data_IF_159369341458
#
_entry.id   IF_159369341458
#
_cell.length_a   1.000
_cell.length_b   1.000
_cell.length_c   1.000
_cell.angle_alpha   90.00
_cell.angle_beta   90.00
_cell.angle_gamma   90.00
#
_symmetry.space_group_name_H-M   'P 1'
#
loop_
_entity.id
_entity.type
_entity.pdbx_description
1 polymer ?
#
# COMPACT_ATOMS: atom_id res chain seq x y z
N UNK A 1 32.39 -12.99 -10.89
CA UNK A 1 31.64 -11.52 -10.79
C UNK A 1 30.72 -12.06 -9.59
N UNK A 2 30.90 -10.68 -8.91
CA UNK A 2 30.51 -11.26 -7.25
C UNK A 2 28.33 -11.06 -7.72
N UNK A 3 28.16 -12.69 -7.35
CA UNK A 3 26.45 -12.76 -7.50
C UNK A 3 26.14 -10.92 -6.92
N UNK A 4 25.27 -10.31 -7.77
CA UNK A 4 24.50 -9.17 -7.22
C UNK A 4 23.62 -9.53 -6.26
N UNK A 5 23.75 -9.17 -5.42
CA UNK A 5 22.50 -9.44 -4.40
C UNK A 5 21.30 -9.21 -4.73
N UNK A 6 20.46 -9.64 -5.00
CA UNK A 6 19.09 -9.16 -5.64
C UNK A 6 18.46 -8.40 -4.45
N UNK A 7 17.63 -7.57 -4.82
CA UNK A 7 16.50 -7.06 -3.39
C UNK A 7 15.37 -7.44 -3.75
N UNK A 8 14.49 -7.61 -2.52
CA UNK A 8 13.08 -7.95 -2.81
C UNK A 8 12.58 -7.07 -2.16
N UNK A 9 11.77 -6.09 -2.68
CA UNK A 9 10.54 -5.36 -2.02
C UNK A 9 9.57 -6.50 -0.72
N UNK A 10 9.42 -5.88 0.45
CA UNK A 10 8.53 -6.98 1.14
C UNK A 10 7.67 -6.34 1.77
N UNK A 11 7.90 -4.90 1.62
CA UNK A 11 6.53 -3.84 2.22
C UNK A 11 7.01 -2.67 1.60
N UNK A 12 5.87 -2.01 1.02
CA UNK A 12 5.88 -0.84 0.68
C UNK A 12 4.27 -0.47 0.41
N UNK A 13 4.49 1.09 0.47
CA UNK A 13 2.72 1.74 0.36
C UNK A 13 2.90 2.64 -1.13
N UNK A 14 2.07 3.38 -0.94
CA UNK A 14 2.27 4.15 -2.48
C UNK A 14 2.42 5.64 -1.77
N UNK A 15 3.55 6.77 -1.98
CA UNK A 15 3.32 7.55 -1.66
C UNK A 15 2.55 8.63 -2.62
N UNK A 16 1.71 9.44 -1.84
CA UNK A 16 0.92 10.28 -1.98
C UNK A 16 1.26 11.56 -1.01
N UNK A 17 1.13 12.83 -1.49
CA UNK A 17 0.66 13.76 -0.98
C UNK A 17 -0.45 13.86 -0.02
N UNK A 18 -0.14 14.66 1.08
CA UNK A 18 -0.46 14.89 2.53
C UNK A 18 -1.75 15.56 2.44
N UNK A 19 -2.89 15.45 2.58
CA UNK A 19 -4.33 16.38 2.71
C UNK A 19 -4.09 17.21 3.87
N UNK A 20 -4.66 18.39 4.05
CA UNK A 20 -4.77 19.18 5.24
C UNK A 20 -5.27 18.68 6.74
N UNK A 21 -6.33 17.29 5.82
CA UNK A 21 -6.82 16.78 6.93
C UNK A 21 -5.78 15.22 7.62
N UNK A 22 -5.53 15.08 6.80
CA UNK A 22 -4.25 13.78 7.31
C UNK A 22 -2.80 14.27 7.82
N UNK A 23 -3.03 15.77 8.35
CA UNK A 23 -1.43 16.36 8.81
C UNK A 23 -1.97 16.54 10.24
N UNK A 24 -0.40 16.62 11.19
CA UNK A 24 -0.70 16.65 12.93
C UNK A 24 -1.42 17.53 12.63
N UNK A 25 -2.19 18.00 13.82
CA UNK A 25 -2.49 19.60 14.31
C UNK A 25 -1.49 20.09 15.35
N UNK A 26 -1.70 21.34 16.10
CA UNK A 26 -0.94 21.49 16.88
C UNK A 26 -0.38 20.99 18.15
N UNK A 27 0.44 21.30 18.36
CA UNK A 27 1.74 21.79 18.55
C UNK A 27 2.55 20.85 17.11
N UNK A 28 2.06 19.86 16.67
CA UNK A 28 3.25 18.92 15.96
C UNK A 28 3.38 19.79 14.74
N UNK A 29 2.64 20.55 13.57
CA UNK A 29 2.17 21.26 12.62
C UNK A 29 1.80 22.85 13.19
N UNK A 30 3.05 23.86 12.72
CA UNK A 30 2.90 25.15 13.00
C UNK A 30 3.02 26.32 12.17
N UNK A 31 3.07 27.44 12.06
CA UNK A 31 3.56 28.83 10.95
C UNK A 31 4.63 28.17 10.17
N UNK A 32 3.01 27.31 9.22
CA UNK A 32 3.57 26.37 8.24
C UNK A 32 4.54 25.72 7.78
N UNK A 33 5.25 24.85 9.40
CA UNK A 33 6.14 23.79 9.33
C UNK A 33 5.79 22.57 10.13
N UNK A 34 5.71 21.77 9.40
CA UNK A 34 5.40 20.04 10.02
C UNK A 34 6.31 19.33 11.04
N UNK A 35 5.73 18.57 11.72
CA UNK A 35 7.48 18.02 12.71
C UNK A 35 8.39 18.51 13.23
N UNK A 36 8.67 20.01 13.45
CA UNK A 36 9.67 20.00 13.82
C UNK A 36 10.19 19.73 15.76
N UNK A 37 11.32 19.60 15.36
CA UNK A 37 11.25 18.78 16.83
C UNK A 37 10.87 17.73 16.64
N UNK A 38 10.06 16.73 16.26
CA UNK A 38 9.29 15.94 16.40
C UNK A 38 10.12 14.42 15.83
N UNK A 39 9.91 13.55 17.22
CA UNK A 39 9.85 11.77 16.62
C UNK A 39 8.70 11.49 16.12
N UNK A 40 8.71 10.79 14.65
CA UNK A 40 7.70 9.80 14.36
C UNK A 40 7.87 8.41 14.00
N UNK A 41 7.07 7.51 14.81
CA UNK A 41 7.32 5.97 15.13
C UNK A 41 6.29 5.28 14.37
N UNK A 42 6.22 4.65 13.66
CA UNK A 42 5.47 4.10 12.38
C UNK A 42 5.94 2.54 12.84
N UNK A 43 4.51 1.81 12.41
CA UNK A 43 5.02 0.30 12.41
C UNK A 43 4.16 -0.35 11.17
N UNK A 44 4.67 -1.59 10.31
CA UNK A 44 4.65 -1.87 9.22
C UNK A 44 4.87 -3.52 9.23
N UNK A 45 4.08 -4.22 8.82
CA UNK A 45 4.14 -5.90 8.52
C UNK A 45 4.84 -6.03 7.31
N UNK A 46 5.79 -6.71 7.46
CA UNK A 46 6.77 -7.70 6.26
C UNK A 46 6.25 -8.58 5.85
N UNK A 47 6.05 -8.82 4.39
CA UNK A 47 5.64 -10.13 3.98
C UNK A 47 6.70 -11.02 3.45
N UNK A 48 7.77 -10.98 3.91
CA UNK A 48 9.06 -11.51 3.81
C UNK A 48 9.83 -12.17 4.75
N UNK A 49 11.04 -12.66 4.45
CA UNK A 49 11.81 -12.98 5.77
C UNK A 49 13.36 -12.75 5.19
N UNK A 50 14.41 -12.33 6.08
CA UNK A 50 15.93 -11.94 5.04
C UNK A 50 16.50 -11.54 6.49
N UNK A 51 18.20 -11.96 6.47
CA UNK A 51 18.75 -11.25 7.20
C UNK A 51 19.38 -10.13 7.12
N UNK A 52 19.59 -9.45 5.99
CA UNK A 52 19.71 -8.11 5.40
C UNK A 52 18.63 -7.11 5.15
N UNK A 53 18.61 -6.03 5.36
CA UNK A 53 17.20 -5.25 4.96
C UNK A 53 18.08 -3.95 4.85
N UNK A 54 17.08 -3.10 3.90
CA UNK A 54 17.14 -1.48 3.49
C UNK A 54 16.02 -0.81 3.72
N UNK A 55 15.97 0.27 4.22
CA UNK A 55 14.49 1.26 4.08
C UNK A 55 14.37 2.50 2.86
N UNK A 56 13.48 2.51 2.31
CA UNK A 56 13.37 3.80 1.23
C UNK A 56 12.59 4.62 1.89
N UNK A 57 13.33 5.80 1.89
CA UNK A 57 12.56 7.44 2.36
C UNK A 57 12.02 8.10 1.38
N UNK A 58 10.74 8.59 0.97
CA UNK A 58 10.62 9.37 0.00
C UNK A 58 10.22 10.84 0.44
N UNK A 59 10.61 11.73 -0.35
CA UNK A 59 10.05 12.97 -0.50
C UNK A 59 9.65 13.29 -1.82
N UNK A 60 8.92 12.98 -2.30
CA UNK A 60 8.27 12.43 -3.86
C UNK A 60 7.44 13.88 -3.67
N UNK A 61 6.63 14.13 -3.10
CA UNK A 61 6.22 15.57 -3.24
C UNK A 61 6.38 16.63 -2.66
N UNK A 62 7.79 15.98 -2.48
CA UNK A 62 8.47 18.01 -1.50
C UNK A 62 9.54 18.06 -2.65
N UNK A 63 9.18 19.87 -2.47
CA UNK A 63 9.88 20.57 -3.10
C UNK A 63 11.68 21.25 -2.82
N UNK A 64 11.55 20.98 -1.35
CA UNK A 64 12.84 21.60 -0.44
C UNK A 64 13.43 19.94 -0.31
N UNK A 65 14.70 20.22 0.23
CA UNK A 65 15.09 18.77 0.81
C UNK A 65 14.97 18.36 1.88
N UNK A 66 14.23 16.94 1.66
CA UNK A 66 14.05 17.00 3.22
C UNK A 66 15.31 16.40 4.42
N UNK A 67 15.35 16.76 5.62
CA UNK A 67 16.38 16.58 6.09
C UNK A 67 15.82 15.64 7.50
N UNK A 68 16.05 14.57 6.96
CA UNK A 68 16.13 13.54 8.46
C UNK A 68 17.07 13.23 9.39
N UNK A 69 16.72 13.82 10.54
CA UNK A 69 17.92 14.43 11.59
C UNK A 69 18.60 12.82 12.19
N UNK A 70 17.61 11.88 12.03
CA UNK A 70 17.27 10.40 12.69
C UNK A 70 16.85 9.58 12.23
N UNK A 71 17.09 8.14 11.84
CA UNK A 71 16.38 6.97 11.41
C UNK A 71 16.80 5.91 11.96
N UNK A 72 15.50 5.46 12.82
CA UNK A 72 15.59 3.93 13.56
C UNK A 72 15.10 3.03 12.59
N UNK A 73 15.37 1.50 12.99
CA UNK A 73 14.57 1.04 13.16
C UNK A 73 14.84 0.31 14.14
N UNK A 74 13.67 -0.57 14.85
CA UNK A 74 13.27 -1.65 16.13
C UNK A 74 12.19 -2.78 15.78
N UNK A 75 12.47 -3.40 16.67
CA UNK A 75 11.24 -4.89 16.87
C UNK A 75 10.18 -4.18 17.79
N UNK A 76 8.99 -3.67 17.46
CA UNK A 76 7.64 -3.17 18.23
C UNK A 76 7.34 -4.12 19.75
N UNK A 77 7.44 -3.46 20.54
CA UNK A 77 6.89 -3.69 21.64
C UNK A 77 5.18 -4.36 21.82
N UNK A 78 4.63 -5.40 21.13
CA UNK A 78 3.16 -5.95 21.09
C UNK A 78 2.22 -4.70 22.33
N UNK A 79 1.33 -4.62 21.45
CA UNK A 79 0.12 -4.03 22.34
C UNK A 79 -0.97 -4.88 22.77
N UNK A 80 -1.32 -5.61 23.11
CA UNK A 80 -2.40 -6.25 23.56
C UNK A 80 -3.37 -5.97 23.14
N UNK A 81 -3.86 -4.55 23.93
CA UNK A 81 -5.27 -3.77 23.30
C UNK A 81 -5.58 -3.16 22.18
N UNK A 82 -4.43 -3.41 20.99
CA UNK A 82 -4.67 -2.75 19.82
C UNK A 82 -4.30 -3.61 18.91
N UNK A 83 -4.24 -4.87 19.16
CA UNK A 83 -3.63 -5.77 17.47
C UNK A 83 -2.28 -5.44 17.29
N UNK A 84 -1.51 -5.90 16.51
CA UNK A 84 0.09 -6.27 15.94
C UNK A 84 0.46 -5.05 15.49
N UNK A 85 -0.19 -4.19 15.11
CA UNK A 85 0.66 -2.92 14.61
C UNK A 85 0.62 -1.77 15.26
N UNK A 86 0.54 -0.46 15.10
CA UNK A 86 0.33 0.29 16.22
C UNK A 86 1.19 0.73 17.36
N UNK A 87 1.97 0.17 17.70
CA UNK A 87 2.77 0.36 19.05
C UNK A 87 3.42 1.79 19.04
N UNK A 88 3.23 2.33 20.11
CA UNK A 88 4.46 3.22 20.38
C UNK A 88 5.62 2.99 20.84
N UNK A 89 5.48 1.41 21.45
CA UNK A 89 6.79 1.06 21.84
C UNK A 89 7.92 -0.18 21.36
N UNK A 90 9.05 0.18 21.69
CA UNK A 90 9.73 -1.04 21.06
C UNK A 90 10.62 -2.05 22.42
N UNK A 91 10.86 -3.01 21.70
CA UNK A 91 11.52 -4.05 22.34
C UNK A 91 12.71 -3.25 23.09
N UNK A 92 13.08 -3.25 23.88
CA UNK A 92 14.65 -2.84 24.47
C UNK A 92 15.87 -3.95 24.08
N UNK A 93 16.96 -2.91 23.80
CA UNK A 93 17.94 -3.35 22.91
C UNK A 93 17.83 -3.94 21.40
N UNK A 94 16.54 -3.58 20.78
CA UNK A 94 16.90 -3.97 18.90
C UNK A 94 16.77 -2.89 18.87
N UNK A 95 16.85 -1.68 19.08
CA UNK A 95 16.94 -0.40 18.14
C UNK A 95 18.38 -0.70 17.16
N UNK A 96 18.21 -0.46 16.15
CA UNK A 96 19.67 0.09 15.29
C UNK A 96 19.19 1.25 14.45
N UNK A 97 20.47 1.76 14.33
CA UNK A 97 20.12 3.18 13.67
C UNK A 97 20.30 2.57 11.88
N UNK A 98 19.53 3.75 11.17
CA UNK A 98 19.36 3.34 9.58
C UNK A 98 20.20 4.76 9.34
N UNK A 99 21.15 4.16 8.25
CA UNK A 99 22.26 5.55 7.66
C UNK A 99 22.12 5.56 6.31
N UNK A 100 22.52 6.18 6.07
CA UNK A 100 22.43 6.81 4.25
C UNK A 100 24.46 6.88 4.12
N UNK A 101 25.15 6.19 3.13
CA UNK A 101 26.49 6.51 2.79
C UNK A 101 27.21 6.58 4.62
N UNK A 102 26.62 5.84 5.58
CA UNK A 102 27.79 6.04 6.53
C UNK A 102 27.03 6.85 7.36
N UNK A 103 26.57 8.17 7.23
CA UNK A 103 26.04 9.06 7.99
C UNK A 103 24.33 8.71 8.67
N UNK A 104 24.53 9.82 9.78
CA UNK A 104 22.80 9.51 10.44
C UNK A 104 22.52 10.29 9.92
N UNK A 105 22.52 11.69 9.73
CA UNK A 105 20.76 12.13 9.01
C UNK A 105 21.07 12.22 7.81
N UNK A 106 19.99 12.11 7.02
CA UNK A 106 19.41 11.87 5.86
C UNK A 106 18.97 12.49 4.96
N UNK A 107 19.40 13.24 4.05
CA UNK A 107 19.18 14.14 3.14
C UNK A 107 18.17 13.57 1.90
N UNK A 108 17.27 13.38 1.63
CA UNK A 108 16.18 13.10 0.67
C UNK A 108 15.73 14.47 -0.33
N UNK A 109 16.48 14.37 -1.41
CA UNK A 109 16.12 15.46 -2.21
C UNK A 109 14.54 15.75 -2.97
N UNK A 110 13.90 16.93 -3.23
CA UNK A 110 12.60 17.02 -3.00
C UNK A 110 11.80 16.38 -4.70
N UNK A 111 10.96 15.19 -4.83
CA UNK A 111 10.81 14.93 -6.16
C UNK A 111 11.54 13.07 -5.98
N UNK A 112 12.21 12.84 -5.22
CA UNK A 112 13.05 12.15 -5.19
C UNK A 112 12.88 10.70 -4.10
N UNK A 113 13.26 9.71 -3.80
CA UNK A 113 13.29 8.65 -3.04
C UNK A 113 14.71 8.24 -2.63
N UNK A 114 15.27 8.12 -1.30
CA UNK A 114 16.65 7.73 -1.74
C UNK A 114 16.49 6.04 -0.67
N UNK A 115 17.33 5.11 -0.91
CA UNK A 115 17.58 3.96 -0.03
C UNK A 115 18.53 3.78 1.12
N UNK A 116 18.37 3.59 2.24
CA UNK A 116 19.30 3.60 2.74
C UNK A 116 20.53 2.30 2.83
N UNK A 117 21.71 2.94 3.90
CA UNK A 117 22.23 1.24 3.46
C UNK A 117 21.64 0.09 4.32
N UNK A 118 22.43 -1.08 4.09
CA UNK A 118 22.29 -2.52 4.18
C UNK A 118 22.26 -2.19 5.78
N UNK A 119 21.58 -2.78 6.28
CA UNK A 119 21.54 -2.77 7.84
C UNK A 119 21.22 -4.72 8.05
N UNK A 120 22.41 -5.29 8.78
CA UNK A 120 22.46 -6.68 9.57
C UNK A 120 20.95 -6.08 10.64
N UNK A 121 19.97 -7.19 10.28
CA UNK A 121 18.04 -7.28 10.88
C UNK A 121 17.71 -7.89 10.55
N UNK A 122 17.93 -9.17 11.12
CA UNK A 122 17.40 -10.72 10.58
C UNK A 122 15.45 -10.30 11.24
N UNK A 123 14.86 -10.49 9.88
CA UNK A 123 13.55 -10.83 10.46
C UNK A 123 12.61 -11.71 9.73
N UNK A 124 11.80 -12.09 10.41
CA UNK A 124 10.49 -13.24 9.94
C UNK A 124 9.48 -12.94 9.03
N UNK A 125 8.61 -13.48 7.73
CA UNK A 125 7.43 -13.13 7.01
C UNK A 125 6.54 -12.88 8.24
N UNK A 126 5.51 -12.16 7.92
CA UNK A 126 4.75 -11.62 8.79
C UNK A 126 5.32 -10.77 10.24
N UNK A 127 6.26 -10.68 10.19
CA UNK A 127 7.14 -9.62 11.52
C UNK A 127 6.71 -8.00 11.23
N UNK A 128 5.56 -7.54 12.18
CA UNK A 128 6.12 -6.27 12.14
C UNK A 128 7.26 -5.60 12.82
N UNK A 129 7.67 -4.57 11.93
CA UNK A 129 9.00 -3.87 12.29
C UNK A 129 8.26 -2.29 12.87
N UNK A 130 8.73 -1.47 13.72
CA UNK A 130 9.07 -0.18 14.19
C UNK A 130 10.15 0.89 13.20
N UNK A 131 9.47 1.67 12.48
CA UNK A 131 10.55 2.66 12.06
C UNK A 131 10.57 3.98 12.26
N UNK A 132 11.25 5.02 13.17
CA UNK A 132 11.05 6.29 13.78
C UNK A 132 12.05 6.88 13.08
N UNK A 133 11.15 8.16 12.41
CA UNK A 133 12.12 8.99 12.08
C UNK A 133 11.86 10.21 12.87
N UNK A 134 12.99 11.28 13.36
CA UNK A 134 13.18 12.50 13.81
C UNK A 134 13.67 13.25 13.08
N UNK A 135 12.74 14.44 12.64
CA UNK A 135 12.96 15.16 11.81
C UNK A 135 13.40 16.78 13.16
N UNK A 136 14.40 17.45 12.97
CA UNK A 136 14.87 18.67 14.15
C UNK A 136 14.19 19.67 13.62
N UNK A 137 14.35 19.82 12.34
CA UNK A 137 13.91 20.80 11.61
C UNK A 137 12.58 21.65 10.82
N UNK A 138 11.71 19.83 11.44
CA UNK A 138 10.59 19.72 10.32
C UNK A 138 10.86 19.85 8.71
N UNK A 139 9.64 20.01 8.57
CA UNK A 139 9.28 20.15 7.03
C UNK A 139 8.20 21.13 6.42
N UNK A 140 8.51 21.57 5.64
CA UNK A 140 6.69 22.33 4.91
C UNK A 140 5.74 21.56 4.81
N UNK A 141 4.66 22.46 6.05
CA UNK A 141 3.46 21.24 5.70
C UNK A 141 2.54 21.07 4.67
N UNK A 142 2.80 21.57 3.49
CA UNK A 142 2.44 21.41 2.44
C UNK A 142 2.80 20.57 1.28
N UNK A 143 3.97 20.04 2.22
CA UNK A 143 4.85 19.54 1.15
C UNK A 143 5.02 18.26 1.41
N UNK A 144 4.78 17.46 2.36
CA UNK A 144 4.46 16.29 3.01
C UNK A 144 4.19 14.86 2.41
N UNK A 145 5.45 13.99 1.98
CA UNK A 145 4.75 12.81 1.27
C UNK A 145 4.56 12.07 2.64
N UNK A 146 3.40 11.12 2.43
CA UNK A 146 2.78 10.62 3.44
C UNK A 146 2.05 9.13 2.22
N UNK A 147 1.12 8.06 3.61
CA UNK A 147 0.22 6.96 2.77
C UNK A 147 -0.66 7.42 3.62
N UNK A 148 -1.75 8.42 3.78
CA UNK A 148 -2.96 8.39 4.31
C UNK A 148 -3.56 6.81 4.74
N UNK A 149 -3.73 5.85 3.92
CA UNK A 149 -4.43 4.90 4.18
C UNK A 149 -3.93 3.38 5.01
N UNK A 150 -2.89 4.37 5.31
CA UNK A 150 -2.33 3.46 6.52
C UNK A 150 -2.78 2.16 7.27
N UNK A 151 -3.83 1.88 7.93
CA UNK A 151 -4.70 1.67 8.79
C UNK A 151 -4.07 0.93 9.85
N UNK A 152 -2.66 1.99 10.17
CA UNK A 152 -1.78 1.73 11.21
C UNK A 152 -1.58 3.09 12.06
N UNK A 153 -1.54 2.86 13.13
CA UNK A 153 -0.96 4.07 13.99
C UNK A 153 0.71 4.47 13.94
N UNK A 154 0.61 5.26 13.67
CA UNK A 154 1.91 6.43 13.70
C UNK A 154 1.83 7.13 15.12
N UNK A 155 2.48 7.14 15.97
CA UNK A 155 2.99 8.13 16.86
C UNK A 155 4.16 9.08 17.23
N UNK A 156 3.18 10.23 17.36
CA UNK A 156 4.32 11.32 17.26
C UNK A 156 4.35 12.30 18.88
N UNK A 157 5.52 12.67 18.80
CA UNK A 157 5.96 13.72 19.98
C UNK A 157 7.67 14.49 19.84
N UNK A 158 7.46 15.30 20.53
CA UNK A 158 8.71 16.40 20.61
C UNK A 158 10.10 15.57 21.29
N UNK A 159 11.12 15.86 20.20
CA UNK A 159 12.52 15.84 20.73
C UNK A 159 12.66 14.37 20.43
N UNK A 160 14.08 14.10 20.29
CA UNK A 160 14.47 13.05 19.97
C UNK A 160 14.08 11.78 20.91
N UNK A 161 13.25 10.76 20.36
CA UNK A 161 12.68 9.79 21.09
C UNK A 161 13.14 9.25 20.26
N UNK A 162 13.48 8.55 19.46
CA UNK A 162 13.64 7.47 17.91
C UNK A 162 14.32 6.60 18.82
N UNK A 163 15.40 6.63 19.77
CA UNK A 163 15.70 5.03 20.71
C UNK A 163 15.19 4.97 21.60
N UNK A 164 14.16 5.26 22.47
CA UNK A 164 13.43 5.68 23.47
C UNK A 164 12.91 3.72 23.30
N UNK A 165 12.54 3.35 24.17
CA UNK A 165 11.94 2.36 24.15
C UNK A 165 10.42 2.35 24.43
N UNK A 166 9.99 3.48 24.81
CA UNK A 166 8.49 4.27 25.01
C UNK A 166 8.62 5.47 24.90
N UNK A 167 7.30 5.97 23.77
CA UNK A 167 7.26 7.62 23.17
C UNK A 167 6.51 7.78 24.84
N UNK A 168 7.31 9.29 24.83
CA UNK A 168 6.16 10.10 26.33
C UNK A 168 6.17 11.72 26.07
N UNK A 169 5.80 12.08 26.96
CA UNK A 169 5.75 13.25 26.28
C UNK A 169 4.43 14.08 26.23
N UNK A 170 4.34 15.40 27.14
CA UNK A 170 2.46 16.24 27.04
C UNK A 170 2.15 16.11 25.35
N UNK A 171 2.45 15.47 24.60
CA UNK A 171 2.34 16.27 23.64
C UNK A 171 2.32 15.05 22.43
N UNK A 172 2.42 13.41 23.14
CA UNK A 172 2.66 12.58 22.40
C UNK A 172 0.91 12.19 21.66
N UNK A 173 1.10 12.15 20.89
CA UNK A 173 -0.79 11.42 19.85
C UNK A 173 -0.45 10.48 18.83
N UNK A 174 -1.41 9.93 18.07
CA UNK A 174 -1.12 9.35 17.22
C UNK A 174 -1.99 9.76 15.95
N UNK A 175 -1.55 9.25 14.84
CA UNK A 175 -2.27 9.35 13.61
C UNK A 175 -2.35 8.49 12.58
N UNK A 176 -3.51 7.85 12.41
CA UNK A 176 -3.46 6.72 11.19
C UNK A 176 -2.89 6.96 9.85
N UNK A 177 -1.08 7.24 9.68
CA UNK A 177 -0.91 7.28 8.42
C UNK A 177 0.29 7.00 8.56
N UNK A 178 1.16 6.97 7.80
CA UNK A 178 2.33 6.50 7.23
C UNK A 178 2.94 8.12 6.82
N UNK A 179 3.99 8.22 6.68
CA UNK A 179 5.04 9.67 6.63
C UNK A 179 6.35 9.17 6.10
N UNK A 180 6.70 9.77 5.04
CA UNK A 180 7.84 9.46 4.64
C UNK A 180 8.56 8.12 3.58
N UNK A 181 7.70 7.21 4.58
CA UNK A 181 8.55 5.65 4.26
C UNK A 181 8.00 5.46 2.51
N UNK A 182 8.61 4.69 2.27
CA UNK A 182 8.25 4.00 0.82
C UNK A 182 8.93 2.67 -0.05
N UNK A 183 9.04 2.07 1.39
CA UNK A 183 9.46 0.82 0.76
C UNK A 183 10.51 -0.09 2.25
N UNK A 184 10.51 -1.01 2.58
CA UNK A 184 11.55 -2.10 3.21
C UNK A 184 11.45 -2.90 2.33
N UNK A 185 12.83 -3.20 2.21
CA UNK A 185 13.84 -4.70 0.93
C UNK A 185 14.56 -5.05 1.77
N UNK A 186 14.35 -6.28 1.42
CA UNK A 186 15.54 -7.66 2.00
C UNK A 186 16.47 -8.19 0.92
N UNK A 187 17.95 -8.41 1.22
CA UNK A 187 18.68 -9.14 0.62
C UNK A 187 17.71 -10.61 0.11
N UNK A 188 17.75 -10.95 -1.13
CA UNK A 188 17.19 -12.24 -1.38
C UNK A 188 17.90 -13.47 -1.33
N UNK A 189 17.43 -14.51 -0.56
CA UNK A 189 18.01 -15.52 -0.56
C UNK A 189 17.23 -16.35 -1.65
N UNK A 190 17.81 -17.85 -2.27
CA UNK A 190 17.47 -18.38 -3.28
C UNK A 190 16.22 -19.20 -3.29
N UNK A 191 15.55 -19.01 -2.16
CA UNK A 191 13.71 -19.22 -2.00
C UNK A 191 12.88 -18.92 -2.48
N UNK A 192 13.32 -17.12 -2.65
CA UNK A 192 12.20 -15.91 -2.94
C UNK A 192 11.75 -16.55 -4.53
N UNK A 193 10.65 -16.39 -4.47
CA UNK A 193 10.07 -16.35 -5.52
C UNK A 193 9.67 -15.14 -6.49
N UNK A 194 10.10 -13.74 -5.94
CA UNK A 194 9.66 -12.56 -6.05
C UNK A 194 8.68 -11.90 -5.54
N UNK A 195 8.39 -10.95 -5.91
CA UNK A 195 7.20 -9.89 -5.56
C UNK A 195 5.51 -10.13 -6.06
N UNK A 196 4.54 -9.98 -5.70
CA UNK A 196 3.73 -9.76 -5.93
C UNK A 196 2.42 -8.37 -5.49
N UNK A 197 2.96 -7.45 -6.75
CA UNK A 197 2.29 -6.05 -6.36
C UNK A 197 0.73 -5.40 -6.54
N UNK A 198 0.30 -5.12 -5.67
CA UNK A 198 -0.99 -5.31 -5.67
C UNK A 198 -1.69 -3.60 -5.91
N UNK A 199 -2.02 -3.43 -6.96
CA UNK A 199 -2.23 -2.03 -7.56
C UNK A 199 -4.08 -1.68 -7.62
N UNK A 200 -4.23 -0.88 -6.95
CA UNK A 200 -5.76 -0.59 -6.73
C UNK A 200 -6.02 0.22 -6.03
N UNK A 201 -7.44 0.62 -5.48
CA UNK A 201 -7.86 1.83 -4.79
C UNK A 201 -8.16 1.76 -3.64
N UNK A 202 -9.43 2.02 -3.09
CA UNK A 202 -9.17 1.79 -1.33
C UNK A 202 -9.58 0.72 -1.01
N UNK A 203 -10.26 0.21 -1.43
CA UNK A 203 -10.60 -1.51 -1.08
C UNK A 203 -9.46 -2.41 -1.31
N UNK A 204 -8.41 -1.89 -2.01
CA UNK A 204 -6.91 -2.73 -1.67
C UNK A 204 -6.07 -2.35 -0.48
N UNK A 205 -6.19 -0.62 -0.94
CA UNK A 205 -5.63 -0.17 0.73
C UNK A 205 -6.13 -0.69 1.91
N UNK A 206 -7.38 -0.89 1.86
CA UNK A 206 -7.47 -1.74 2.72
C UNK A 206 -8.94 -0.59 3.57
N UNK A 207 -9.35 0.20 3.33
CA UNK A 207 -10.59 0.66 3.99
C UNK A 207 -11.90 0.00 4.79
N UNK A 208 -12.11 0.47 5.74
CA UNK A 208 -12.95 -0.44 6.76
C UNK A 208 -12.34 -1.69 7.18
N UNK A 209 -11.40 -1.80 6.97
CA UNK A 209 -10.26 -3.42 8.26
C UNK A 209 -10.47 -2.96 9.67
N UNK A 210 -10.03 -3.36 10.35
CA UNK A 210 -9.87 -3.19 11.69
C UNK A 210 -8.39 -1.98 12.23
N UNK A 211 -8.61 -0.88 12.44
CA UNK A 211 -7.27 0.00 12.82
C UNK A 211 -6.19 -1.27 13.44
N UNK A 212 -4.79 -0.81 13.23
CA UNK A 212 -4.01 -1.66 13.96
C UNK A 212 -3.81 -3.44 13.97
N UNK A 213 -4.77 -3.86 13.06
CA UNK A 213 -5.39 -5.18 13.17
C UNK A 213 -4.70 -6.22 11.90
N UNK A 214 -3.91 -5.79 11.19
CA UNK A 214 -3.27 -6.03 9.54
C UNK A 214 -4.78 -6.99 9.49
N UNK A 215 -5.42 -6.76 8.97
CA UNK A 215 -6.46 -8.09 8.38
C UNK A 215 -7.56 -7.30 7.14
N UNK A 216 -6.86 -6.37 6.48
CA UNK A 216 -6.95 -5.56 5.08
C UNK A 216 -7.14 -7.17 3.83
N UNK A 217 -7.57 -6.85 3.02
CA UNK A 217 -7.64 -8.88 2.66
C UNK A 217 -5.80 -8.89 2.17
N UNK A 218 -5.10 -7.66 1.88
CA UNK A 218 -3.53 -8.16 1.35
C UNK A 218 -3.35 -8.92 2.62
N UNK A 219 -3.11 -8.68 3.59
CA UNK A 219 -3.14 -8.92 4.60
C UNK A 219 -3.32 -10.71 4.84
N UNK A 220 -4.38 -10.49 4.47
CA UNK A 220 -5.10 -12.05 4.72
C UNK A 220 -4.72 -12.93 3.82
N UNK A 221 -4.81 -12.33 2.78
CA UNK A 221 -3.82 -13.24 1.72
C UNK A 221 -2.60 -13.59 1.86
N UNK A 222 -2.03 -13.01 2.42
CA UNK A 222 0.10 -12.91 3.05
C UNK A 222 -0.36 -14.31 3.86
N UNK A 223 -1.69 -14.28 4.93
CA UNK A 223 -1.35 -15.25 5.70
C UNK A 223 -2.02 -16.93 5.00
N UNK A 224 -2.66 -16.95 4.35
CA UNK A 224 -2.95 -17.76 3.67
C UNK A 224 -1.98 -18.33 2.49
N UNK A 225 -1.04 -17.24 1.70
CA UNK A 225 -0.22 -17.75 1.03
C UNK A 225 1.02 -18.61 1.87
N UNK A 226 1.31 -18.33 3.34
CA UNK A 226 2.10 -19.24 3.56
C UNK A 226 1.82 -20.67 4.16
N UNK A 227 0.64 -20.68 3.77
CA UNK A 227 -0.13 -22.41 3.73
C UNK A 227 0.45 -23.08 2.88
N UNK A 228 0.65 -22.58 1.67
CA UNK A 228 0.71 -23.12 -0.16
C UNK A 228 2.37 -23.16 -0.30
N UNK A 229 2.78 -24.30 -0.77
CA UNK A 229 4.00 -25.00 -1.02
C UNK A 229 4.96 -23.79 -1.81
N UNK A 230 4.10 -23.61 -2.97
CA UNK A 230 4.94 -22.56 -3.95
C UNK A 230 4.86 -20.77 -3.45
N UNK A 231 3.73 -20.30 -2.66
CA UNK A 231 2.89 -18.68 -3.13
C UNK A 231 3.81 -18.44 -1.31
N UNK A 232 3.84 -19.39 -0.41
CA UNK A 232 5.16 -19.24 0.60
C UNK A 232 5.91 -18.30 0.59
N UNK A 233 6.95 -18.48 -0.47
CA UNK A 233 7.72 -17.71 -1.09
C UNK A 233 7.70 -16.91 -1.82
N UNK A 234 6.71 -15.88 -1.64
CA UNK A 234 6.19 -14.52 -2.86
C UNK A 234 5.76 -13.84 -1.72
N UNK A 235 6.58 -12.51 -1.81
CA UNK A 235 6.24 -11.34 -1.04
C UNK A 235 5.05 -10.60 -1.72
N UNK A 236 4.14 -10.03 -0.40
CA UNK A 236 3.02 -8.94 -1.13
C UNK A 236 3.61 -7.81 -0.72
N UNK A 237 3.56 -6.31 -1.80
CA UNK A 237 3.29 -5.15 -1.35
C UNK A 237 2.14 -4.42 -2.02
N UNK A 238 1.48 -3.40 -0.95
CA UNK A 238 0.35 -3.00 -1.41
C UNK A 238 0.30 -1.53 -1.67
N UNK A 239 0.40 -1.78 -3.17
CA UNK A 239 0.31 -0.28 -3.75
C UNK A 239 -0.92 0.30 -4.37
N UNK A 240 -1.83 0.18 -3.67
CA UNK A 240 -3.02 1.07 -3.48
C UNK A 240 -2.80 2.53 -3.47
N UNK A 241 -4.45 3.04 -3.56
CA UNK A 241 -4.31 4.28 -3.16
C UNK A 241 -5.90 4.71 -2.92
N UNK A 242 -6.19 4.72 -1.53
CA UNK A 242 -7.44 5.39 -1.27
C UNK A 242 -8.41 6.46 -2.54
N UNK A 243 -9.55 6.60 -2.92
CA UNK A 243 -9.95 7.21 -4.27
C UNK A 243 -8.95 7.37 -5.23
N UNK A 244 -7.84 6.37 -5.35
CA UNK A 244 -7.34 6.65 -7.01
C UNK A 244 -8.19 6.33 -7.87
N UNK A 245 -7.38 6.52 -9.14
CA UNK A 245 -8.00 6.57 -10.46
C UNK A 245 -6.88 5.80 -11.85
N UNK A 246 -7.22 5.06 -12.19
CA UNK A 246 -6.35 4.51 -13.54
C UNK A 246 -6.13 5.89 -14.45
N UNK A 247 -6.80 6.43 -14.57
CA UNK A 247 -7.02 7.15 -16.33
C UNK A 247 -6.37 8.78 -15.76
N UNK A 248 -7.20 9.21 -14.56
CA UNK A 248 -7.14 10.49 -14.43
C UNK A 248 -6.69 10.64 -12.99
N UNK A 249 -5.87 11.72 -12.41
CA UNK A 249 -5.35 11.70 -10.67
C UNK A 249 -6.86 12.29 -10.01
N UNK A 250 -6.54 11.35 -9.14
CA UNK A 250 -7.64 11.43 -7.73
C UNK A 250 -7.06 12.52 -6.25
N UNK A 251 -7.19 11.20 -5.65
CA UNK A 251 -6.47 11.82 -4.01
C UNK A 251 -4.94 11.71 -4.54
N UNK A 252 -4.37 11.53 -5.64
CA UNK A 252 -2.87 10.83 -5.76
C UNK A 252 -3.02 10.92 -7.42
N UNK A 253 -1.54 10.69 -7.96
CA UNK A 253 -1.59 10.73 -9.44
C UNK A 253 -1.78 8.99 -9.89
N UNK A 254 -2.64 9.54 -11.00
CA UNK A 254 -3.14 8.33 -12.12
C UNK A 254 -2.59 6.77 -11.63
N UNK A 255 -3.02 5.64 -11.87
CA UNK A 255 -2.18 4.14 -12.47
C UNK A 255 -1.21 4.47 -13.44
N UNK A 256 -2.26 5.02 -14.37
CA UNK A 256 -0.97 5.21 -15.24
C UNK A 256 0.21 5.93 -15.62
N UNK A 257 -0.10 6.80 -14.77
CA UNK A 257 1.68 7.95 -14.66
C UNK A 257 2.18 7.31 -13.14
N UNK A 258 1.72 6.38 -12.51
CA UNK A 258 2.83 5.87 -11.37
C UNK A 258 2.87 4.84 -11.54
N UNK A 259 2.55 4.05 -12.65
CA UNK A 259 2.95 2.07 -12.88
C UNK A 259 4.39 2.04 -12.69
N UNK A 260 5.43 2.81 -13.62
CA UNK A 260 6.70 2.16 -13.54
C UNK A 260 7.21 2.62 -12.24
N UNK A 261 7.16 3.36 -11.26
CA UNK A 261 7.36 3.44 -9.70
C UNK A 261 6.78 2.55 -8.93
N UNK A 262 5.34 2.43 -9.03
CA UNK A 262 5.15 1.83 -8.26
C UNK A 262 4.64 0.25 -8.34
N UNK A 263 5.37 -0.26 -9.56
CA UNK A 263 5.38 -1.56 -9.84
C UNK A 263 6.69 -2.28 -10.82
N UNK A 264 6.86 -1.55 -11.47
CA UNK A 264 8.14 -2.11 -12.75
C UNK A 264 9.42 -1.80 -12.02
N UNK A 265 9.80 -1.05 -10.89
CA UNK A 265 10.88 0.00 -10.38
C UNK A 265 11.16 -1.08 -9.27
N UNK A 266 9.88 -1.67 -8.53
CA UNK A 266 9.97 -2.45 -7.75
C UNK A 266 11.13 -3.60 -7.06
N UNK A 267 11.94 -3.44 -7.01
CA UNK A 267 13.21 -5.02 -6.50
C UNK A 267 12.43 -5.81 -6.06
N UNK A 268 12.62 -6.89 -7.15
CA UNK A 268 11.91 -8.17 -6.66
C UNK A 268 10.52 -8.08 -7.40
N UNK A 269 10.29 -7.48 -7.86
CA UNK A 269 9.07 -7.52 -8.62
C UNK A 269 8.78 -8.95 -9.51
N UNK A 270 7.53 -9.20 -10.06
CA UNK A 270 7.17 -10.69 -10.76
C UNK A 270 5.72 -10.34 -11.14
N UNK A 271 4.91 -10.53 -9.56
CA UNK A 271 3.75 -10.55 -9.98
C UNK A 271 2.85 -8.97 -10.26
N UNK A 272 2.09 -8.61 -11.22
CA UNK A 272 1.23 -7.51 -10.53
C UNK A 272 0.04 -7.96 -11.16
N UNK A 273 -0.78 -7.52 -9.90
CA UNK A 273 -2.38 -7.43 -9.81
C UNK A 273 -3.10 -6.33 -9.76
N UNK A 274 -3.99 -6.23 -10.90
CA UNK A 274 -4.88 -4.52 -11.20
C UNK A 274 -5.82 -4.93 -10.50
N UNK A 275 -6.48 -4.69 -9.60
CA UNK A 275 -7.66 -4.42 -9.06
C UNK A 275 -8.22 -3.12 -8.48
N UNK A 276 -8.54 -2.26 -9.75
CA UNK A 276 -9.04 -0.66 -9.62
C UNK A 276 -9.99 -0.86 -10.97
N UNK A 277 -10.00 1.01 -10.96
CA UNK A 277 -11.27 1.19 -11.88
C UNK A 277 -12.70 1.85 -11.36
N UNK A 278 -13.20 1.60 -10.20
CA UNK A 278 -14.11 1.77 -9.15
C UNK A 278 -14.55 3.20 -9.20
N UNK A 279 -13.62 4.20 -8.77
CA UNK A 279 -13.57 5.25 -9.12
C UNK A 279 -13.46 6.30 -10.51
N UNK A 280 -13.05 5.24 -11.02
CA UNK A 280 -13.13 5.84 -12.51
C UNK A 280 -14.52 5.63 -12.87
N UNK A 281 -15.17 4.51 -12.84
CA UNK A 281 -16.21 4.75 -13.28
C UNK A 281 -17.64 5.45 -11.89
N UNK A 282 -17.31 5.26 -11.39
CA UNK A 282 -18.07 5.86 -9.95
C UNK A 282 -17.81 7.34 -10.15
N UNK A 283 -17.03 8.20 -10.30
CA UNK A 283 -16.49 9.39 -10.93
C UNK A 283 -17.03 9.96 -12.01
N UNK A 284 -17.31 9.18 -13.08
CA UNK A 284 -17.87 9.73 -14.37
C UNK A 284 -19.22 9.91 -14.38
N UNK A 285 -19.90 10.94 -15.29
CA UNK A 285 -21.04 11.86 -15.10
C UNK A 285 -21.73 10.29 -15.77
N UNK A 286 -23.46 10.38 -14.96
CA UNK A 286 -24.36 9.15 -15.51
C UNK A 286 -25.10 9.05 -16.89
N UNK A 287 -24.64 9.63 -17.51
CA UNK A 287 -25.14 9.24 -18.61
C UNK A 287 -24.47 8.61 -19.87
N UNK A 288 -25.00 8.68 -20.89
CA UNK A 288 -24.43 6.96 -22.02
C UNK A 288 -23.23 6.94 -22.22
N UNK A 289 -22.58 8.59 -22.60
CA UNK A 289 -21.49 9.09 -23.56
C UNK A 289 -20.06 8.92 -22.74
N UNK A 290 -20.32 9.43 -21.75
CA UNK A 290 -19.00 9.32 -20.59
C UNK A 290 -18.94 8.37 -19.97
N UNK A 291 -20.31 7.33 -19.63
CA UNK A 291 -19.78 5.99 -19.06
C UNK A 291 -19.46 4.98 -20.29
N UNK A 292 -19.73 5.36 -21.35
CA UNK A 292 -19.66 4.45 -22.44
C UNK A 292 -17.66 4.84 -23.17
N UNK A 293 -17.40 6.53 -22.86
CA UNK A 293 -15.87 6.71 -23.21
C UNK A 293 -15.35 6.20 -22.00
N UNK A 294 -15.40 6.65 -20.65
CA UNK A 294 -14.59 5.71 -19.65
C UNK A 294 -14.51 4.38 -19.45
N UNK A 295 -15.81 3.29 -19.90
CA UNK A 295 -15.21 2.00 -20.29
C UNK A 295 -14.23 1.84 -21.06
N UNK A 296 -14.44 2.59 -22.51
CA UNK A 296 -13.40 2.32 -23.69
C UNK A 296 -12.06 2.58 -23.14
N UNK A 297 -11.84 3.44 -22.30
CA UNK A 297 -10.29 3.71 -21.87
C UNK A 297 -9.93 3.29 -20.91
N UNK A 298 -10.66 2.40 -19.57
CA UNK A 298 -10.08 1.91 -19.19
C UNK A 298 -9.30 0.37 -19.78
N UNK A 299 -10.79 0.04 -20.53
CA UNK A 299 -10.24 -1.72 -21.30
C UNK A 299 -8.59 -1.33 -22.24
N UNK A 300 -8.46 0.19 -22.81
CA UNK A 300 -7.37 0.85 -23.41
C UNK A 300 -6.12 0.94 -22.22
N UNK A 301 -6.37 1.23 -20.81
CA UNK A 301 -5.68 1.60 -20.02
C UNK A 301 -5.09 0.30 -19.71
N UNK A 302 -5.86 -0.86 -19.33
CA UNK A 302 -5.48 -1.64 -18.44
C UNK A 302 -4.70 -3.14 -19.61
N UNK A 303 -5.49 -3.03 -20.89
CA UNK A 303 -3.75 -2.97 -22.05
C UNK A 303 -2.72 -2.54 -22.51
N UNK A 304 -2.84 -1.12 -22.12
CA UNK A 304 -1.19 -0.27 -21.73
C UNK A 304 -0.21 -0.75 -20.72
N UNK A 305 -1.00 -0.91 -19.59
CA UNK A 305 -0.29 -1.59 -18.45
C UNK A 305 0.30 -2.90 -18.45
N UNK A 306 -1.30 -4.00 -18.43
CA UNK A 306 -0.01 -5.09 -19.45
C UNK A 306 0.65 -4.99 -20.46
N UNK A 307 0.83 -4.47 -21.42
CA UNK A 307 2.30 -4.41 -22.25
C UNK A 307 3.45 -3.56 -21.68
N UNK A 308 3.45 -2.82 -20.71
CA UNK A 308 4.55 -2.44 -19.76
C UNK A 308 4.46 -3.26 -19.02
N UNK A 309 4.04 -4.21 -18.61
CA UNK A 309 4.36 -4.97 -17.52
C UNK A 309 5.26 -6.16 -18.35
N UNK A 310 4.83 -6.39 -19.04
CA UNK A 310 4.88 -8.08 -20.24
C UNK A 310 6.50 -7.62 -20.80
N UNK A 311 6.72 -6.12 -20.85
CA UNK A 311 8.21 -5.53 -21.50
C UNK A 311 9.40 -5.76 -20.08
N UNK A 312 8.59 -6.12 -19.35
CA UNK A 312 9.46 -6.26 -18.50
C UNK A 312 9.62 -8.00 -17.43
N UNK A 313 9.22 -8.74 -18.15
CA UNK A 313 8.80 -9.83 -17.80
C UNK A 313 7.81 -10.11 -16.73
N UNK A 314 6.92 -9.44 -16.66
CA UNK A 314 5.84 -9.39 -15.42
C UNK A 314 4.58 -10.19 -16.04
N UNK A 315 3.78 -11.11 -15.06
CA UNK A 315 3.19 -11.63 -14.95
C UNK A 315 1.92 -10.77 -14.55
N UNK A 316 0.86 -10.67 -15.32
CA UNK A 316 -0.31 -9.03 -15.01
C UNK A 316 -1.78 -9.90 -14.45
N UNK A 317 -2.08 -10.15 -13.52
CA UNK A 317 -3.32 -10.85 -13.38
C UNK A 317 -4.45 -9.42 -13.17
N UNK A 318 -5.71 -9.60 -13.43
CA UNK A 318 -6.84 -8.56 -13.84
C UNK A 318 -7.56 -8.81 -12.81
N UNK A 319 -8.32 -8.25 -11.75
CA UNK A 319 -9.52 -8.38 -11.03
C UNK A 319 -10.24 -7.68 -11.61
N UNK A 320 -12.15 -8.20 -11.18
CA UNK A 320 -12.98 -7.98 -11.99
C UNK A 320 -13.48 -6.67 -10.86
N UNK A 321 -14.05 -5.68 -11.08
CA UNK A 321 -14.44 -4.70 -10.35
C UNK A 321 -16.09 -4.59 -9.62
N UNK A 322 -15.09 -5.08 -7.90
CA UNK A 322 -16.58 -4.99 -7.23
C UNK A 322 -18.04 -4.40 -7.05
N UNK A 323 -19.43 -4.80 -7.05
CA UNK A 323 -20.31 -3.85 -6.75
C UNK A 323 -19.95 -2.70 -6.27
N UNK A 324 -20.69 -1.57 -6.70
CA UNK A 324 -20.79 -0.13 -6.27
C UNK A 324 -22.59 0.15 -6.05
N UNK A 325 -23.83 -0.17 -6.38
CA UNK A 325 -24.67 0.36 -6.49
C UNK A 325 -25.30 0.31 -4.97
N UNK A 326 -26.06 1.84 -5.01
CA UNK A 326 -26.11 1.91 -3.68
C UNK A 326 -25.23 3.02 -2.41
N UNK A 327 -24.20 3.15 -3.18
CA UNK A 327 -23.27 4.36 -3.13
C UNK A 327 -23.97 5.65 -2.96
N UNK A 328 -23.68 6.54 -2.01
CA UNK A 328 -24.41 7.77 -2.21
C UNK A 328 -23.50 8.71 -2.91
N UNK A 329 -22.41 8.66 -2.53
CA UNK A 329 -21.24 9.69 -3.87
C UNK A 329 -21.05 9.18 -5.13
N UNK A 330 -21.47 7.76 -5.25
CA UNK A 330 -21.62 7.41 -6.98
C UNK A 330 -23.16 7.81 -7.20
N UNK A 331 -23.62 7.80 -6.76
CA UNK A 331 -25.48 7.87 -6.78
C UNK A 331 -25.87 6.57 -7.45
N UNK A 332 -27.42 6.18 -7.53
CA UNK A 332 -27.43 5.12 -8.33
C UNK A 332 -27.70 4.99 -9.86
N UNK A 333 -27.33 4.20 -10.19
CA UNK A 333 -27.40 4.80 -12.30
C UNK A 333 -26.97 2.82 -12.67
N UNK A 334 -28.08 2.55 -13.27
CA UNK A 334 -28.56 1.51 -14.40
C UNK A 334 -26.92 1.46 -15.25
N UNK A 335 -26.86 2.59 -15.61
CA UNK A 335 -25.79 2.64 -16.84
C UNK A 335 -24.56 2.58 -16.26
N UNK A 336 -24.32 3.11 -15.03
CA UNK A 336 -22.66 2.74 -14.35
C UNK A 336 -22.97 1.35 -14.18
N UNK A 337 -23.87 0.48 -13.87
CA UNK A 337 -23.92 -0.63 -13.26
C UNK A 337 -23.82 -1.88 -15.03
N UNK A 338 -24.18 -1.47 -16.06
CA UNK A 338 -23.73 -1.61 -17.13
C UNK A 338 -22.31 -1.32 -17.40
N UNK A 339 -22.30 -0.22 -17.44
CA UNK A 339 -20.47 0.19 -17.24
C UNK A 339 -19.60 -0.91 -17.04
N UNK A 340 -19.77 -1.03 -15.68
CA UNK A 340 -19.34 -1.92 -14.54
C UNK A 340 -19.36 -3.43 -15.05
N UNK A 341 -20.46 -4.36 -15.47
CA UNK A 341 -19.89 -5.49 -16.27
C UNK A 341 -19.94 -5.55 -17.58
N UNK A 342 -19.84 -4.71 -18.56
CA UNK A 342 -19.04 -4.42 -19.80
C UNK A 342 -17.44 -4.44 -19.77
N UNK A 343 -16.79 -3.71 -18.64
CA UNK A 343 -15.31 -3.88 -17.85
C UNK A 343 -15.08 -4.98 -17.33
N UNK A 344 -15.76 -5.79 -16.44
CA UNK A 344 -15.68 -7.00 -15.87
C UNK A 344 -15.81 -8.75 -16.71
N UNK A 345 -16.65 -8.21 -17.87
CA UNK A 345 -16.69 -9.36 -19.11
C UNK A 345 -15.87 -9.16 -19.65
N UNK A 346 -15.26 -7.75 -20.07
CA UNK A 346 -13.77 -7.78 -20.46
C UNK A 346 -12.63 -8.40 -19.92
N UNK A 347 -12.52 -7.92 -18.88
CA UNK A 347 -11.31 -8.66 -17.85
C UNK A 347 -11.62 -9.86 -17.56
N UNK A 348 -12.81 -10.90 -17.89
CA UNK A 348 -13.00 -12.33 -17.65
C UNK A 348 -12.81 -12.72 -19.65
N UNK A 349 -12.59 -12.36 -20.63
CA UNK A 349 -12.71 -12.87 -21.74
C UNK A 349 -11.74 -12.44 -22.42
N UNK A 350 -11.32 -11.12 -22.46
CA UNK A 350 -10.59 -10.55 -23.55
C UNK A 350 -9.19 -11.18 -23.91
N UNK A 351 -8.61 -11.94 -22.52
CA UNK A 351 -7.40 -12.50 -22.76
C UNK A 351 -6.01 -12.06 -22.80
N UNK A 352 -6.33 -10.46 -22.29
CA UNK A 352 -5.35 -9.44 -22.28
C UNK A 352 -4.82 -9.87 -20.77
N UNK A 353 -5.13 -10.13 -19.58
CA UNK A 353 -4.25 -10.61 -18.29
C UNK A 353 -4.17 -12.01 -18.57
N UNK A 354 -3.10 -12.22 -17.59
CA UNK A 354 -2.60 -13.47 -18.10
C UNK A 354 -2.94 -14.74 -16.73
N UNK A 355 -4.27 -14.16 -15.81
CA UNK A 355 -5.08 -14.74 -15.13
C UNK A 355 -5.97 -13.51 -14.23
N UNK A 356 -7.00 -14.30 -13.98
CA UNK A 356 -8.36 -13.23 -13.84
C UNK A 356 -8.49 -13.94 -12.05
N UNK A 357 -9.29 -12.94 -11.36
CA UNK A 357 -9.32 -12.77 -10.06
C UNK A 357 -11.12 -12.08 -9.54
N UNK A 358 -11.44 -13.07 -9.60
CA UNK A 358 -13.06 -12.58 -9.77
C UNK A 358 -13.68 -12.33 -8.20
N UNK A 359 -12.94 -10.72 -8.40
CA UNK A 359 -13.97 -10.32 -7.00
C UNK A 359 -15.04 -9.75 -7.16
N UNK A 360 -15.67 -9.66 -7.88
CA UNK A 360 -17.05 -9.64 -8.66
C UNK A 360 -18.21 -10.65 -7.96
N UNK A 361 -17.62 -11.48 -8.33
CA UNK A 361 -18.65 -13.09 -8.17
C UNK A 361 -18.53 -13.36 -6.61
N UNK A 362 -17.42 -13.26 -5.99
CA UNK A 362 -17.39 -13.01 -4.26
C UNK A 362 -17.74 -12.15 -3.87
N UNK A 363 -17.88 -10.56 -4.10
CA UNK A 363 -18.98 -9.90 -3.44
C UNK A 363 -20.26 -9.75 -3.59
N UNK A 364 -20.79 -9.63 -4.73
CA UNK A 364 -21.68 -9.15 -5.38
C UNK A 364 -23.26 -10.18 -4.68
N UNK A 365 -24.31 -9.43 -4.21
CA UNK A 365 -25.63 -10.02 -3.58
C UNK A 365 -25.89 -10.98 -4.70
N UNK A 366 -26.59 -12.07 -4.36
CA UNK A 366 -27.61 -13.02 -5.06
C UNK A 366 -29.18 -12.07 -5.64
N UNK A 367 -29.39 -11.63 -4.98
CA UNK A 367 -30.53 -11.07 -5.03
C UNK A 367 -30.63 -9.47 -5.96
N UNK A 368 -28.93 -8.96 -5.88
CA UNK A 368 -29.14 -7.84 -6.51
C UNK A 368 -27.31 -7.43 -7.11
N UNK A 369 -27.35 -7.95 -8.25
CA UNK A 369 -25.62 -7.79 -8.32
C UNK A 369 -24.75 -7.03 -8.42
N UNK A 370 -25.71 -5.62 -8.55
CA UNK A 370 -25.15 -4.25 -8.54
C UNK A 370 -24.80 -3.70 -6.87
N UNK A 371 -24.76 -4.76 -5.84
CA UNK A 371 -25.28 -4.53 -4.65
C UNK A 371 -24.04 -5.94 -4.26
N UNK A 372 -23.74 -5.49 -3.05
CA UNK A 372 -22.34 -6.20 -2.04
C UNK A 372 -22.97 -6.71 -1.41
N UNK A 373 -22.91 -8.04 -1.14
CA UNK A 373 -23.84 -8.84 0.04
C UNK A 373 -23.68 -8.04 0.88
N UNK A 374 -24.98 -8.53 1.56
CA UNK A 374 -25.22 -7.69 3.14
C UNK A 374 -24.08 -7.41 4.37
N UNK A 375 -23.56 -8.88 4.69
CA UNK A 375 -22.80 -9.54 5.59
C UNK A 375 -21.46 -8.81 5.29
N UNK A 376 -20.61 -8.84 3.90
CA UNK A 376 -19.99 -8.12 3.21
C UNK A 376 -19.88 -6.38 3.36
N UNK A 377 -21.03 -5.47 3.14
CA UNK A 377 -20.97 -4.22 3.48
C UNK A 377 -20.61 -3.49 4.30
N UNK A 378 -19.81 -2.65 4.72
CA UNK A 378 -19.35 -1.93 5.41
C UNK A 378 -20.76 -0.79 5.85
N UNK A 379 -21.44 -0.66 5.38
CA UNK A 379 -22.77 0.04 5.67
C UNK A 379 -22.67 1.34 4.32
N UNK A 380 -21.56 1.65 3.88
CA UNK A 380 -21.25 2.69 2.51
C UNK A 380 -21.73 1.91 1.04
N UNK A 381 -22.26 1.12 1.08
CA UNK A 381 -22.61 0.24 0.16
C UNK A 381 -21.39 0.29 -1.34
N UNK A 382 -20.08 0.36 -1.15
CA UNK A 382 -19.13 0.04 -1.58
C UNK A 382 -17.76 -0.65 -0.98
N UNK A 383 -17.52 0.08 0.52
CA UNK A 383 -16.26 -0.98 1.21
C UNK A 383 -16.48 -2.13 1.47
N UNK A 384 -15.78 -2.68 1.47
CA UNK A 384 -16.22 -4.13 2.14
C UNK A 384 -15.74 -4.13 3.31
N UNK A 385 -16.18 -4.96 4.40
CA UNK A 385 -15.87 -5.16 6.19
C UNK A 385 -14.81 -6.22 5.62
N UNK A 386 -14.57 -6.15 7.06
CA UNK A 386 -13.49 -7.87 7.30
C UNK A 386 -13.61 -8.90 6.86
N UNK A 387 -15.07 -9.28 7.08
CA UNK A 387 -15.97 -10.67 6.64
C UNK A 387 -15.55 -11.30 5.38
N UNK A 388 -16.00 -9.88 4.14
CA UNK A 388 -15.50 -9.82 3.03
C UNK A 388 -14.32 -10.00 2.43
N UNK A 389 -13.31 -9.42 3.52
CA UNK A 389 -11.75 -8.96 3.30
C UNK A 389 -11.26 -10.45 3.29
N UNK A 390 -11.97 -11.58 4.14
CA UNK A 390 -11.56 -12.99 4.82
C UNK A 390 -11.92 -13.58 3.17
N UNK A 391 -13.51 -13.49 2.66
CA UNK A 391 -13.50 -14.22 1.47
C UNK A 391 -12.81 -13.61 0.60
N UNK A 392 -12.51 -12.45 -0.01
CA UNK A 392 -11.40 -12.12 -0.83
C UNK A 392 -9.98 -12.96 -1.18
N UNK A 393 -9.83 -12.78 0.16
CA UNK A 393 -8.42 -14.20 0.47
C UNK A 393 -8.71 -14.93 0.00
N UNK A 394 -9.64 -15.82 0.31
CA UNK A 394 -9.81 -17.42 0.99
C UNK A 394 -10.46 -17.57 -1.22
N UNK A 395 -11.28 -16.61 -1.72
CA UNK A 395 -11.14 -17.00 -3.25
C UNK A 395 -9.93 -16.45 -3.86
N UNK A 396 -8.67 -16.13 -3.53
CA UNK A 396 -7.47 -15.90 -4.43
C UNK A 396 -6.98 -17.04 -4.98
N UNK A 397 -6.87 -17.41 -6.43
CA UNK A 397 -6.32 -18.66 -6.77
C UNK A 397 -4.96 -18.97 -6.75
N UNK A 398 -4.40 -19.44 -5.77
CA UNK A 398 -2.86 -19.21 -5.43
C UNK A 398 -1.77 -20.35 -6.67
N UNK A 399 -2.98 -21.34 -6.84
CA UNK A 399 -2.05 -22.32 -7.75
C UNK A 399 -1.54 -21.37 -9.29
N UNK A 400 -1.98 -20.40 -9.89
CA UNK A 400 -1.65 -19.91 -11.21
C UNK A 400 -0.23 -19.59 -10.85
N UNK A 401 0.00 -19.49 -9.66
CA UNK A 401 1.59 -18.85 -9.49
C UNK A 401 2.71 -19.87 -9.88
N UNK A 402 2.36 -20.95 -9.39
CA UNK A 402 2.83 -22.13 -9.82
C UNK A 402 3.13 -22.15 -11.95
N UNK A 403 2.30 -21.54 -12.09
CA UNK A 403 2.06 -22.20 -13.61
C UNK A 403 2.52 -21.39 -14.48
N UNK A 404 2.60 -20.55 -13.58
CA UNK A 404 3.35 -19.13 -14.54
C UNK A 404 5.23 -19.54 -14.58
N UNK A 405 5.83 -20.23 -13.85
CA UNK A 405 7.19 -20.66 -13.58
C UNK A 405 7.31 -22.03 -14.44
N UNK A 406 5.91 -22.94 -14.74
CA UNK A 406 6.14 -24.09 -15.45
C UNK A 406 6.12 -23.49 -17.07
#
# INVERSE_FOLDING_TARGET
>A
MKSLSKWVTVWAPTPQPTEEADMPSYPLTQHGVAFQNTTIRQTLRVTAGGDSIRIRLSNLFGLETLHISRAVIAVPRPHDSFGPGGSASILKGTAQQVLLDGEQTISVPGGSHVVSDCLKFPIKAGQVLSISIFLQKGHHSQQITSHPGSRTDSWLCHGDQSMASELSGPDLRSLTHWYFLSGVEICQDAAHHGTLVLLGDSITDGRCSTENANNRWPDLLFDRMQQHPFAQNIAIINQAVGGGRVLQDGKGPSLLSRLDRDAVAQPGRRYILVFHGVNDLGTADSDAASLQEVTKALKKAYRQIVSRCHAHDLHVLGATIGPMGGNKPYGTCEMRERARQDVNDWIRKSGVFDAVVDFDYVLRSAKDGSRLKEEFDSGDHLHPNVAAFEAMAAAFPLDMFEQFES
#
